data_IF_236715739683
#
_entry.id   IF_236715739683
#
_cell.length_a   1.000
_cell.length_b   1.000
_cell.length_c   1.000
_cell.angle_alpha   90.00
_cell.angle_beta   90.00
_cell.angle_gamma   90.00
#
_symmetry.space_group_name_H-M   'P 1'
#
loop_
_entity.id
_entity.type
_entity.pdbx_description
1 polymer ?
#
# COMPACT_ATOMS: atom_id res chain seq x y z
N UNK A 1 -3.27 -10.19 -62.98
CA UNK A 1 -3.44 -11.71 -62.14
C UNK A 1 -1.68 -11.17 -62.30
N UNK A 2 -1.22 -11.02 -60.99
CA UNK A 2 -0.02 -11.82 -59.91
C UNK A 2 0.03 -11.67 -58.33
N UNK A 3 -0.23 -13.03 -58.44
CA UNK A 3 0.35 -13.49 -56.91
C UNK A 3 0.68 -12.92 -55.47
N UNK A 4 -0.35 -12.96 -54.69
CA UNK A 4 -0.26 -14.01 -53.46
C UNK A 4 1.54 -13.46 -53.11
N UNK A 5 1.32 -12.91 -51.18
CA UNK A 5 2.05 -13.09 -50.17
C UNK A 5 1.55 -13.24 -49.28
N UNK A 6 0.69 -14.31 -48.59
CA UNK A 6 0.36 -14.66 -47.35
C UNK A 6 1.64 -14.64 -46.45
N UNK A 7 1.22 -13.54 -45.54
CA UNK A 7 2.67 -13.20 -44.48
C UNK A 7 1.54 -13.93 -43.26
N UNK A 8 1.86 -15.09 -43.03
CA UNK A 8 1.08 -15.64 -41.71
C UNK A 8 1.66 -14.91 -40.15
N UNK A 9 0.83 -14.36 -39.69
CA UNK A 9 1.46 -13.96 -38.35
C UNK A 9 0.74 -14.63 -37.24
N UNK A 10 2.22 -14.92 -36.42
CA UNK A 10 2.15 -16.59 -35.39
C UNK A 10 0.95 -15.91 -34.35
N UNK A 11 0.39 -17.31 -34.75
CA UNK A 11 0.08 -17.72 -33.03
C UNK A 11 0.95 -17.79 -32.32
N UNK A 12 1.02 -17.12 -31.30
CA UNK A 12 1.94 -16.84 -29.87
C UNK A 12 0.81 -17.53 -29.39
N UNK A 13 0.79 -19.05 -28.78
CA UNK A 13 -0.40 -19.74 -27.94
C UNK A 13 1.43 -20.24 -26.87
N UNK A 14 1.24 -19.04 -25.98
CA UNK A 14 2.44 -19.33 -25.16
C UNK A 14 1.10 -19.75 -23.60
N UNK A 15 1.79 -21.14 -23.78
CA UNK A 15 0.70 -22.21 -22.24
C UNK A 15 1.98 -21.68 -21.74
N UNK A 16 1.47 -19.85 -20.55
CA UNK A 16 2.38 -20.08 -19.33
C UNK A 16 1.48 -20.86 -17.98
N UNK A 17 2.91 -21.78 -17.70
CA UNK A 17 1.95 -22.59 -16.65
C UNK A 17 2.30 -21.35 -15.46
N UNK A 18 1.19 -22.08 -14.53
CA UNK A 18 0.51 -21.27 -13.06
C UNK A 18 1.62 -20.56 -12.48
N UNK A 19 2.83 -20.05 -12.55
CA UNK A 19 3.57 -19.46 -11.37
C UNK A 19 4.11 -18.48 -11.73
N UNK A 20 2.99 -17.33 -11.56
CA UNK A 20 3.47 -16.19 -11.97
C UNK A 20 4.90 -15.37 -10.61
N UNK A 21 5.79 -15.44 -11.61
CA UNK A 21 6.84 -14.79 -10.34
C UNK A 21 6.39 -13.42 -11.15
N UNK A 22 6.49 -12.45 -9.92
CA UNK A 22 6.22 -10.75 -9.85
C UNK A 22 7.87 -10.63 -9.81
N UNK A 23 7.76 -9.20 -10.34
CA UNK A 23 9.27 -8.36 -9.93
C UNK A 23 8.86 -7.12 -8.50
N UNK A 24 9.66 -6.50 -8.53
CA UNK A 24 8.91 -5.44 -7.57
C UNK A 24 8.26 -4.30 -8.44
N UNK A 25 8.70 -3.99 -9.75
CA UNK A 25 8.44 -3.19 -11.13
C UNK A 25 7.28 -3.69 -11.49
N UNK A 26 6.72 -4.56 -11.17
CA UNK A 26 5.46 -5.05 -11.70
C UNK A 26 4.70 -4.30 -11.42
N UNK A 27 3.22 -3.66 -12.20
CA UNK A 27 2.29 -2.87 -11.85
C UNK A 27 1.22 -4.13 -12.00
N UNK A 28 0.71 -3.85 -10.31
CA UNK A 28 -0.45 -4.48 -10.26
C UNK A 28 -2.19 -4.12 -9.95
N UNK A 29 -1.72 -2.93 -9.84
CA UNK A 29 -3.33 -2.42 -9.62
C UNK A 29 -3.32 -0.44 -10.49
N UNK A 30 -3.84 0.57 -10.84
CA UNK A 30 -3.51 1.70 -11.06
C UNK A 30 -5.14 2.38 -10.36
N UNK A 31 -4.88 3.31 -9.34
CA UNK A 31 -5.53 3.93 -8.93
C UNK A 31 -5.39 5.54 -9.45
N UNK A 32 -6.74 5.50 -9.72
CA UNK A 32 -7.10 7.27 -10.36
C UNK A 32 -5.48 7.95 -11.12
N UNK A 33 -5.40 6.74 -11.76
CA UNK A 33 -3.95 6.80 -12.49
C UNK A 33 -2.86 6.74 -11.78
N UNK A 34 -2.39 6.69 -11.15
CA UNK A 34 -1.27 6.04 -9.61
C UNK A 34 -1.13 4.67 -10.12
N UNK A 35 -0.07 3.80 -10.44
CA UNK A 35 0.50 2.64 -10.50
C UNK A 35 0.90 2.24 -9.00
N UNK A 36 0.59 1.58 -8.96
CA UNK A 36 0.58 0.41 -7.63
C UNK A 36 1.26 -0.78 -8.00
N UNK A 37 2.86 -1.52 -7.60
CA UNK A 37 3.74 -2.01 -7.93
C UNK A 37 3.38 -3.40 -6.64
N UNK A 38 4.16 -4.55 -7.36
CA UNK A 38 4.18 -5.76 -6.22
C UNK A 38 5.41 -4.79 -5.34
N UNK A 39 5.90 -4.23 -5.46
CA UNK A 39 7.17 -3.42 -4.25
C UNK A 39 6.66 -2.87 -3.80
N UNK A 40 5.53 -1.82 -3.56
CA UNK A 40 4.84 -1.48 -3.10
C UNK A 40 4.32 -2.36 -1.57
N UNK A 41 3.54 -3.49 -2.44
CA UNK A 41 2.70 -4.16 -1.62
C UNK A 41 3.50 -5.04 -0.86
N UNK A 42 4.76 -5.30 -1.41
CA UNK A 42 5.94 -6.29 -0.54
C UNK A 42 6.54 -5.15 0.84
N UNK A 43 6.79 -3.79 0.23
CA UNK A 43 7.84 -3.07 1.19
C UNK A 43 6.54 -2.78 2.84
N UNK A 44 5.69 -3.19 2.71
CA UNK A 44 4.90 -3.59 3.82
C UNK A 44 4.71 -4.74 4.59
N UNK A 45 5.13 -5.69 3.86
CA UNK A 45 4.76 -7.22 4.43
C UNK A 45 5.64 -8.13 4.33
N UNK A 46 5.91 -9.45 4.71
CA UNK A 46 6.34 -10.13 4.91
C UNK A 46 5.83 -11.50 4.11
N UNK A 47 4.29 -11.64 3.73
CA UNK A 47 3.26 -12.20 3.07
C UNK A 47 3.70 -12.81 1.67
N UNK A 48 3.62 -13.47 1.10
CA UNK A 48 3.55 -13.85 -0.16
C UNK A 48 2.97 -13.19 -1.09
N UNK A 49 3.74 -12.91 -2.08
CA UNK A 49 2.69 -12.38 -3.35
C UNK A 49 1.31 -13.44 -3.19
N UNK A 50 1.11 -14.12 -3.05
CA UNK A 50 -0.36 -14.85 -3.43
C UNK A 50 -0.80 -14.14 -2.61
N UNK A 51 -0.67 -14.09 -1.19
CA UNK A 51 -1.48 -13.79 0.21
C UNK A 51 -1.86 -12.00 -0.32
N UNK A 52 -0.67 -11.21 -1.00
CA UNK A 52 -0.54 -9.39 -1.05
C UNK A 52 -1.51 -9.67 -1.91
N UNK A 53 -1.84 -10.43 -3.51
CA UNK A 53 -2.86 -10.14 -4.61
C UNK A 53 -4.40 -10.47 -3.86
N UNK A 54 -4.52 -11.53 -2.63
CA UNK A 54 -5.47 -11.66 -1.98
C UNK A 54 -6.32 -10.93 -1.67
N UNK A 55 -5.21 -9.76 -0.79
CA UNK A 55 -5.49 -8.78 0.40
C UNK A 55 -5.60 -7.50 -0.94
N UNK A 56 -5.36 -7.52 -1.85
CA UNK A 56 -5.01 -6.19 -2.38
C UNK A 56 -6.03 -5.25 -2.52
N UNK A 57 -7.55 -5.57 -2.65
CA UNK A 57 -8.31 -4.24 -2.10
C UNK A 57 -8.15 -3.59 -0.65
N UNK A 58 -7.46 -4.10 0.44
CA UNK A 58 -7.09 -3.23 1.21
C UNK A 58 -6.28 -1.88 0.96
N UNK A 59 -5.35 -2.22 0.40
CA UNK A 59 -4.35 -1.34 -0.31
C UNK A 59 -4.77 -0.69 -1.06
N UNK A 60 -5.75 -1.19 -1.94
CA UNK A 60 -6.40 -0.02 -2.96
C UNK A 60 -7.22 1.12 -2.42
N UNK A 61 -7.78 0.46 -1.36
CA UNK A 61 -9.13 1.28 -0.26
C UNK A 61 -8.16 2.30 0.42
N UNK A 62 -6.94 2.00 0.70
CA UNK A 62 -6.29 3.19 1.27
C UNK A 62 -5.47 3.95 1.00
N UNK A 63 -5.23 3.63 -1.06
CA UNK A 63 -5.08 4.23 -1.53
C UNK A 63 -5.30 5.53 -2.25
N UNK A 64 -7.15 5.33 -2.44
CA UNK A 64 -7.98 6.32 -2.72
C UNK A 64 -8.55 6.90 -1.38
N UNK A 65 -8.82 6.93 -0.40
CA UNK A 65 -8.74 7.76 1.05
C UNK A 65 -7.35 8.52 1.06
N UNK A 66 -6.13 7.89 0.66
CA UNK A 66 -4.54 8.96 0.76
C UNK A 66 -4.92 10.21 -0.30
N UNK A 67 -5.39 9.64 -1.62
CA UNK A 67 -5.50 10.43 -2.64
C UNK A 67 -6.35 11.31 -2.36
N UNK A 68 -8.07 11.36 -2.01
CA UNK A 68 -8.98 12.07 -1.40
C UNK A 68 -8.33 13.11 -0.56
N UNK A 69 -7.90 12.70 1.03
CA UNK A 69 -7.12 13.20 1.51
C UNK A 69 -6.21 14.56 1.30
N UNK A 70 -5.56 14.46 0.62
CA UNK A 70 -4.62 14.73 -0.34
C UNK A 70 -5.32 15.97 -1.48
N UNK A 71 -6.49 15.84 -2.13
CA UNK A 71 -6.99 16.41 -2.90
C UNK A 71 -7.99 17.44 -2.30
N UNK A 72 -8.20 17.24 -1.11
CA UNK A 72 -8.86 18.47 -0.06
C UNK A 72 -7.92 19.04 0.82
N UNK A 73 -6.67 19.53 0.51
CA UNK A 73 -5.71 19.74 0.99
C UNK A 73 -5.44 19.41 2.26
N UNK A 74 -5.54 18.19 2.51
CA UNK A 74 -5.21 17.94 4.62
C UNK A 74 -3.78 17.70 4.26
N UNK A 75 -2.75 18.44 5.17
CA UNK A 75 -1.61 18.64 5.80
C UNK A 75 -1.63 17.68 6.98
N UNK A 76 -0.46 16.84 6.90
CA UNK A 76 -0.14 15.40 7.61
C UNK A 76 1.49 16.14 8.48
N UNK A 77 1.93 16.75 7.79
CA UNK A 77 3.34 17.32 7.91
C UNK A 77 3.55 17.24 9.95
N UNK A 78 2.75 17.70 10.35
CA UNK A 78 3.15 18.16 11.86
C UNK A 78 3.20 16.70 12.62
N UNK A 79 1.81 16.01 12.34
CA UNK A 79 1.45 14.79 12.62
C UNK A 79 2.61 13.46 12.57
N UNK A 80 2.94 13.64 11.15
CA UNK A 80 4.15 12.45 11.00
C UNK A 80 5.20 13.27 11.34
N UNK A 81 6.11 14.52 11.55
CA UNK A 81 6.82 14.56 12.41
C UNK A 81 6.95 14.52 14.15
N UNK A 82 6.01 14.59 14.83
CA UNK A 82 5.81 13.43 16.04
C UNK A 82 5.37 12.23 16.13
N UNK A 83 5.27 11.48 15.51
CA UNK A 83 4.90 10.25 15.30
C UNK A 83 6.48 9.52 14.67
N UNK A 84 7.00 10.04 13.75
CA UNK A 84 8.13 9.91 13.87
C UNK A 84 9.41 9.86 14.65
N UNK A 85 9.17 10.85 15.31
CA UNK A 85 10.11 11.36 16.73
C UNK A 85 9.85 10.11 17.58
N UNK A 86 9.01 9.55 17.73
CA UNK A 86 8.70 8.46 19.25
C UNK A 86 8.94 7.48 18.22
N UNK A 87 8.75 6.65 17.29
CA UNK A 87 8.17 5.35 16.76
C UNK A 87 9.97 5.04 15.11
N UNK A 88 10.26 6.44 14.85
CA UNK A 88 11.00 5.63 13.82
C UNK A 88 12.49 5.33 13.87
N UNK A 89 12.81 5.09 15.15
CA UNK A 89 14.48 4.99 15.23
C UNK A 89 14.93 3.66 15.46
N UNK A 90 15.47 2.79 14.51
CA UNK A 90 15.91 1.43 14.29
C UNK A 90 16.55 1.22 16.08
N UNK A 91 16.12 -0.55 16.10
CA UNK A 91 16.36 -0.55 17.52
C UNK A 91 17.97 -0.47 17.47
N UNK A 92 18.70 -0.23 18.56
CA UNK A 92 19.89 -0.23 18.57
C UNK A 92 20.70 -1.20 18.79
N UNK A 93 21.60 -1.70 18.84
CA UNK A 93 22.57 -3.50 18.80
C UNK A 93 22.05 -3.93 19.89
N UNK A 94 22.70 -2.77 20.83
CA UNK A 94 22.78 -3.95 22.48
C UNK A 94 21.03 -3.80 23.11
N UNK A 95 20.09 -3.35 22.35
CA UNK A 95 18.59 -3.83 22.44
C UNK A 95 18.50 -5.07 22.46
N UNK A 96 18.49 -6.01 23.16
CA UNK A 96 18.03 -7.45 22.89
C UNK A 96 16.58 -8.12 23.30
N UNK A 97 15.28 -6.73 23.54
CA UNK A 97 13.68 -7.20 23.99
C UNK A 97 13.25 -8.27 22.87
N UNK A 98 12.75 -8.85 23.00
CA UNK A 98 11.69 -9.69 21.77
C UNK A 98 11.58 -8.95 20.73
N UNK A 99 11.00 -7.56 21.17
CA UNK A 99 10.47 -6.86 19.96
C UNK A 99 11.35 -6.06 19.00
N UNK A 100 12.29 -5.71 20.14
CA UNK A 100 13.57 -5.48 19.13
C UNK A 100 13.67 -6.35 18.41
N UNK A 101 14.14 -7.30 18.36
CA UNK A 101 15.04 -8.62 17.71
C UNK A 101 14.33 -8.46 16.46
N UNK A 102 12.63 -8.84 16.50
CA UNK A 102 11.62 -8.97 15.70
C UNK A 102 11.46 -7.75 14.78
N UNK A 103 11.95 -6.68 15.38
CA UNK A 103 11.82 -5.56 14.60
C UNK A 103 13.35 -5.69 13.34
N UNK A 104 14.57 -6.15 14.47
CA UNK A 104 15.61 -6.12 13.11
C UNK A 104 15.80 -7.52 12.54
N UNK A 105 15.05 -8.24 12.59
CA UNK A 105 15.01 -9.40 11.28
C UNK A 105 13.85 -9.56 10.56
N UNK A 106 12.85 -8.65 10.31
CA UNK A 106 11.91 -7.95 9.29
C UNK A 106 12.74 -7.32 9.02
N UNK A 107 13.60 -6.07 9.43
CA UNK A 107 14.10 -4.93 8.49
C UNK A 107 15.48 -5.55 7.64
N UNK A 108 16.18 -6.80 8.31
CA UNK A 108 17.24 -7.22 7.92
C UNK A 108 17.09 -8.11 6.32
N UNK A 109 15.36 -8.84 6.74
CA UNK A 109 14.81 -9.64 5.62
C UNK A 109 14.25 -8.79 4.14
N UNK A 110 13.96 -7.51 4.96
CA UNK A 110 13.41 -6.44 3.50
C UNK A 110 14.39 -6.06 3.29
N UNK A 111 15.08 -5.11 4.00
CA UNK A 111 15.85 -4.48 3.19
C UNK A 111 17.04 -5.24 2.69
N UNK A 112 17.13 -6.59 2.33
CA UNK A 112 17.96 -7.43 1.98
C UNK A 112 16.42 -7.31 0.49
N UNK A 113 15.67 -7.65 0.42
CA UNK A 113 14.64 -7.69 -0.23
C UNK A 113 14.70 -6.83 -1.61
N UNK A 114 14.92 -5.71 -1.43
CA UNK A 114 15.17 -4.19 -1.41
C UNK A 114 16.27 -3.81 -1.93
N UNK A 115 17.47 -4.30 -1.37
CA UNK A 115 18.57 -3.88 -1.69
C UNK A 115 18.99 -2.40 -0.91
N UNK A 116 18.77 -2.45 0.14
CA UNK A 116 18.76 -1.69 0.75
C UNK A 116 19.33 -1.46 2.21
N UNK A 117 19.97 -0.68 3.20
CA UNK A 117 21.01 -0.81 4.44
C UNK A 117 19.18 -0.81 5.28
N UNK A 118 19.72 -1.51 6.62
CA UNK A 118 18.83 -1.74 7.36
C UNK A 118 18.00 -0.57 7.98
N UNK A 119 19.06 -0.22 8.42
CA UNK A 119 18.08 1.34 9.06
C UNK A 119 17.73 2.30 8.16
N UNK A 120 18.06 2.62 6.54
CA UNK A 120 17.29 3.17 5.84
C UNK A 120 16.17 2.71 4.89
N UNK A 121 16.09 1.36 5.13
CA UNK A 121 14.45 0.77 5.19
C UNK A 121 13.80 0.81 6.00
N UNK A 122 14.40 0.66 7.53
CA UNK A 122 13.56 0.90 8.56
C UNK A 122 12.66 2.20 8.46
N UNK A 123 13.45 3.50 8.47
CA UNK A 123 13.23 4.75 8.78
C UNK A 123 11.89 4.85 7.16
N UNK A 124 12.42 4.41 5.98
CA UNK A 124 11.06 4.49 4.81
C UNK A 124 10.34 3.73 5.48
N UNK A 125 10.29 2.64 5.52
CA UNK A 125 9.14 2.20 6.41
C UNK A 125 8.20 2.61 7.37
N UNK A 126 8.74 2.82 8.68
CA UNK A 126 8.12 3.78 9.50
C UNK A 126 7.26 4.91 8.82
N UNK A 127 8.13 6.10 7.78
CA UNK A 127 7.71 6.74 7.26
C UNK A 127 6.44 6.82 6.34
N UNK A 128 6.96 5.86 5.59
CA UNK A 128 5.09 5.41 4.70
C UNK A 128 4.38 4.78 5.34
N UNK A 129 4.33 4.29 6.79
CA UNK A 129 3.65 3.67 7.68
C UNK A 129 2.80 5.07 8.06
N UNK A 130 3.05 5.68 8.92
CA UNK A 130 2.91 6.53 9.54
C UNK A 130 2.60 7.83 8.74
N UNK A 131 2.71 8.03 7.53
CA UNK A 131 2.31 9.07 6.55
C UNK A 131 1.00 8.99 6.03
N UNK A 132 0.70 7.38 5.62
CA UNK A 132 -0.24 6.70 5.24
C UNK A 132 -1.70 6.82 6.44
N UNK A 133 -1.11 6.88 7.54
CA UNK A 133 -1.83 6.21 8.63
C UNK A 133 -2.81 7.58 9.44
N UNK A 134 -1.27 8.86 8.98
CA UNK A 134 -1.78 10.30 9.09
C UNK A 134 -2.95 10.55 8.00
N UNK A 135 -2.99 10.52 6.82
CA UNK A 135 -3.93 10.89 6.02
C UNK A 135 -5.26 10.25 5.97
N UNK A 136 -4.98 8.60 6.05
CA UNK A 136 -6.52 8.33 6.67
C UNK A 136 -7.44 8.38 7.78
N UNK A 137 -6.27 8.67 8.87
CA UNK A 137 -7.53 9.15 10.03
C UNK A 137 -7.53 10.69 10.08
N UNK A 138 -6.87 11.56 9.27
CA UNK A 138 -6.85 12.71 8.86
C UNK A 138 -8.08 12.81 8.16
N UNK A 139 -8.69 11.93 7.03
CA UNK A 139 -9.52 12.14 6.47
C UNK A 139 -10.69 11.95 7.12
N UNK A 140 -10.65 10.75 8.12
CA UNK A 140 -11.96 10.36 8.49
C UNK A 140 -12.30 11.38 9.29
N UNK A 141 -11.32 11.77 10.24
CA UNK A 141 -11.75 12.92 11.42
C UNK A 141 -11.63 14.25 10.52
N UNK A 142 -11.49 14.71 9.29
CA UNK A 142 -12.06 15.99 8.72
C UNK A 142 -13.55 15.47 8.29
N UNK A 143 -14.39 14.53 8.04
CA UNK A 143 -15.45 13.88 7.45
C UNK A 143 -16.14 14.10 8.80
N UNK A 144 -16.13 13.02 9.63
CA UNK A 144 -16.80 12.82 10.75
C UNK A 144 -16.32 13.38 12.30
N UNK A 145 -15.37 13.82 12.59
CA UNK A 145 -14.71 14.48 13.46
C UNK A 145 -14.11 13.12 14.42
N UNK A 146 -13.64 13.79 15.50
CA UNK A 146 -13.14 12.76 16.53
C UNK A 146 -13.25 12.08 16.61
N UNK A 147 -12.86 10.61 16.88
CA UNK A 147 -13.34 9.03 17.82
C UNK A 147 -13.37 9.40 19.02
N UNK A 148 -12.57 10.21 19.70
CA UNK A 148 -12.29 11.00 21.17
C UNK A 148 -13.74 11.43 21.39
N UNK A 149 -14.02 12.54 20.40
CA UNK A 149 -15.44 13.38 21.07
C UNK A 149 -16.83 12.26 21.05
N UNK A 150 -16.53 11.38 19.87
CA UNK A 150 -17.71 10.85 19.43
C UNK A 150 -18.91 10.26 20.62
N UNK A 151 -19.86 10.38 20.92
CA UNK A 151 -20.71 10.20 21.96
C UNK A 151 -21.01 8.14 21.88
N UNK A 152 -20.74 7.90 20.76
CA UNK A 152 -21.12 6.24 20.22
C UNK A 152 -20.18 5.96 19.65
N UNK A 153 -18.63 4.84 19.78
CA UNK A 153 -17.52 4.39 19.19
C UNK A 153 -18.21 3.32 18.19
N UNK A 154 -18.95 3.10 18.56
CA UNK A 154 -19.42 1.22 17.40
C UNK A 154 -20.16 2.14 16.31
N UNK A 155 -20.93 2.74 16.61
CA UNK A 155 -21.69 4.18 15.56
C UNK A 155 -20.35 4.76 14.97
N UNK A 156 -19.82 5.20 15.27
CA UNK A 156 -18.25 6.12 14.85
C UNK A 156 -18.21 5.28 13.65
N UNK A 157 -17.60 3.89 14.19
CA UNK A 157 -16.72 2.70 13.41
C UNK A 157 -17.68 2.62 12.19
N UNK A 158 -19.21 2.32 12.19
CA UNK A 158 -19.86 2.06 10.49
C UNK A 158 -19.73 3.35 10.10
N UNK A 159 -20.55 4.55 10.62
CA UNK A 159 -19.89 6.10 9.83
C UNK A 159 -18.75 5.91 9.31
N UNK A 160 -17.83 5.44 9.69
CA UNK A 160 -16.17 5.58 8.46
C UNK A 160 -15.98 4.51 8.20
N UNK A 161 -16.93 2.91 8.31
CA UNK A 161 -17.16 2.14 7.53
C UNK A 161 -17.86 2.63 6.00
N UNK A 162 -18.78 3.09 6.12
CA UNK A 162 -19.98 3.73 5.29
C UNK A 162 -19.02 4.92 4.45
N UNK A 163 -18.57 5.58 5.19
CA UNK A 163 -17.95 6.67 4.09
C UNK A 163 -16.85 6.26 3.57
N UNK A 164 -16.16 5.38 3.56
CA UNK A 164 -15.00 4.45 3.23
C UNK A 164 -15.74 4.08 1.86
N UNK A 165 -17.12 2.93 2.19
CA UNK A 165 -17.76 2.51 0.82
C UNK A 165 -18.48 3.69 -0.25
N UNK A 166 -18.98 4.55 0.42
CA UNK A 166 -19.38 5.32 -0.56
C UNK A 166 -18.22 6.46 -1.14
N UNK A 167 -16.76 6.49 -0.69
CA UNK A 167 -15.63 7.19 -1.21
C UNK A 167 -15.46 5.92 -2.50
N UNK A 168 -14.96 4.80 -2.03
CA UNK A 168 -14.73 3.44 -3.12
C UNK A 168 -15.99 3.58 -4.26
N UNK A 169 -17.30 3.76 -4.11
CA UNK A 169 -18.68 3.29 -5.02
C UNK A 169 -18.15 4.73 -5.89
N UNK A 170 -17.78 5.85 -5.27
CA UNK A 170 -17.44 7.00 -6.19
C UNK A 170 -16.57 6.33 -7.43
N UNK A 171 -15.27 6.53 -6.92
CA UNK A 171 -14.19 6.21 -8.06
C UNK A 171 -13.91 4.29 -8.14
N UNK A 172 -15.10 3.49 -8.58
CA UNK A 172 -15.36 2.22 -8.42
C UNK A 172 -14.58 1.99 -10.07
N UNK A 173 -14.89 3.04 -11.19
CA UNK A 173 -14.48 3.42 -12.08
C UNK A 173 -12.86 3.76 -12.69
N UNK A 174 -12.71 4.12 -11.72
CA UNK A 174 -10.87 4.55 -11.50
C UNK A 174 -9.85 3.85 -10.75
N UNK A 175 -10.24 2.39 -10.38
CA UNK A 175 -9.54 1.93 -9.70
C UNK A 175 -9.40 0.58 -10.49
N UNK A 176 -8.50 -0.29 -10.91
CA UNK A 176 -8.06 -1.04 -12.13
C UNK A 176 -7.27 -2.15 -11.47
N UNK A 177 -7.12 -3.34 -11.12
CA UNK A 177 -6.86 -4.54 -10.58
C UNK A 177 -5.80 -4.90 -11.93
N UNK A 178 -4.67 -4.97 -12.10
CA UNK A 178 -4.15 -5.95 -13.11
C UNK A 178 -3.36 -7.52 -13.20
N UNK A 179 -4.00 -7.85 -12.15
CA UNK A 179 -3.77 -9.23 -11.72
C UNK A 179 -4.91 -10.87 -12.17
N UNK A 180 -4.14 -11.57 -13.09
CA UNK A 180 -4.88 -12.51 -13.72
C UNK A 180 -5.54 -13.72 -12.76
#
# INVERSE_FOLDING_TARGET
MRKLLIILSLLIIASCSNDQTYENEDVVAIVRGKEITMGDLRFRSEATDKVLLENIDEFLTEEVIIQEAKEIGLDVSEEVEKQMGVFGRYPSENNNTKKANEIKAFSEKQAKRFDMDVEEYYQEYHERTVERSAYINGYINEMLGDIQDAPDKDQYAKDADALIDELLKEYEDEIETLID
#
